data_IF_719042814920
#
_entry.id   IF_719042814920
#
_cell.length_a   1.000
_cell.length_b   1.000
_cell.length_c   1.000
_cell.angle_alpha   90.00
_cell.angle_beta   90.00
_cell.angle_gamma   90.00
#
_symmetry.space_group_name_H-M   'P 1'
#
loop_
_entity.id
_entity.type
_entity.pdbx_description
1 polymer ?
#
# COMPACT_ATOMS: atom_id res chain seq x y z
N UNK A 1 -27.43 2.53 -17.13
CA UNK A 1 -26.93 3.70 -15.96
C UNK A 1 -25.91 2.43 -15.11
N UNK A 2 -24.96 2.70 -15.10
CA UNK A 2 -23.93 1.80 -13.78
C UNK A 2 -24.09 2.97 -12.56
N UNK A 3 -24.75 2.50 -11.66
CA UNK A 3 -24.72 2.87 -10.34
C UNK A 3 -23.27 3.17 -9.57
N UNK A 4 -23.25 4.55 -9.72
CA UNK A 4 -21.66 4.94 -8.87
C UNK A 4 -21.78 4.26 -7.51
N UNK A 5 -20.94 3.01 -7.18
CA UNK A 5 -21.16 2.24 -5.61
C UNK A 5 -19.84 3.34 -4.88
N UNK A 6 -20.78 4.70 -3.94
CA UNK A 6 -19.92 5.10 -3.55
C UNK A 6 -19.09 4.96 -2.34
N UNK A 7 -17.83 4.60 -2.47
CA UNK A 7 -17.11 3.97 -1.42
C UNK A 7 -16.77 4.83 -0.21
N UNK A 8 -17.09 4.72 0.97
CA UNK A 8 -16.88 5.49 2.06
C UNK A 8 -15.51 5.37 2.11
N UNK A 9 -14.75 6.32 1.54
CA UNK A 9 -13.32 6.27 2.35
C UNK A 9 -13.05 7.02 3.51
N UNK A 10 -12.94 6.00 5.19
CA UNK A 10 -12.58 6.98 6.33
C UNK A 10 -11.37 6.68 6.69
N UNK A 11 -10.49 7.53 6.44
CA UNK A 11 -8.99 7.80 6.75
C UNK A 11 -9.09 8.03 8.45
N UNK A 12 -8.40 7.12 9.41
CA UNK A 12 -8.01 7.62 10.81
C UNK A 12 -6.37 7.57 10.42
N UNK A 13 -5.44 8.52 10.72
CA UNK A 13 -4.63 8.87 11.20
C UNK A 13 -3.92 8.03 12.16
N UNK A 14 -3.18 7.57 12.27
CA UNK A 14 -2.43 7.34 13.78
C UNK A 14 -0.71 7.29 13.16
N UNK A 15 -0.40 8.77 13.86
CA UNK A 15 0.96 9.09 13.88
C UNK A 15 2.10 8.43 14.73
N UNK A 16 2.38 6.90 14.60
CA UNK A 16 3.45 7.07 15.63
C UNK A 16 5.31 6.64 14.91
N UNK A 17 5.72 7.82 15.40
CA UNK A 17 7.36 7.83 15.11
C UNK A 17 7.33 8.73 14.13
N UNK A 18 8.21 9.77 13.84
CA UNK A 18 8.53 10.71 12.84
C UNK A 18 9.24 10.21 11.49
N UNK A 19 8.83 8.79 11.11
CA UNK A 19 9.23 8.31 10.39
C UNK A 19 8.16 7.70 9.11
N UNK A 20 7.08 7.80 9.41
CA UNK A 20 5.78 6.85 8.44
C UNK A 20 4.75 7.70 9.47
N UNK A 21 3.88 7.48 8.45
CA UNK A 21 2.21 7.49 8.36
C UNK A 21 1.57 6.45 8.29
N UNK A 22 0.71 5.72 9.30
CA UNK A 22 -0.43 4.71 8.93
C UNK A 22 -1.70 5.32 8.97
N UNK A 23 -2.38 4.85 7.79
CA UNK A 23 -4.05 5.18 7.59
C UNK A 23 -4.55 3.34 7.81
N UNK A 24 -5.92 3.94 7.99
CA UNK A 24 -6.64 2.81 8.04
C UNK A 24 -7.80 3.32 6.95
N UNK A 25 -7.98 2.57 5.78
CA UNK A 25 -8.81 3.02 4.93
C UNK A 25 -10.09 1.71 4.91
N UNK A 26 -11.53 2.02 4.39
CA UNK A 26 -12.36 1.60 4.92
C UNK A 26 -12.52 1.27 3.15
N UNK A 27 -12.89 0.19 2.69
CA UNK A 27 -13.90 -0.05 1.78
C UNK A 27 -14.67 -0.72 1.28
N UNK A 28 -15.84 -0.04 0.79
CA UNK A 28 -17.32 -1.41 0.74
C UNK A 28 -18.45 -0.43 1.44
N UNK A 29 -19.22 -0.54 0.60
CA UNK A 29 -20.34 0.09 0.64
C UNK A 29 -21.33 -0.30 2.04
N UNK A 30 -21.41 -1.71 2.17
CA UNK A 30 -22.14 -1.88 3.02
C UNK A 30 -21.63 -2.42 4.83
N UNK A 31 -22.07 -2.07 5.45
CA UNK A 31 -21.63 -2.62 6.99
C UNK A 31 -21.02 -3.50 7.56
N UNK A 32 -21.58 -4.98 7.38
CA UNK A 32 -21.38 -6.04 7.32
C UNK A 32 -20.13 -6.85 5.79
N UNK A 33 -20.00 -5.72 5.11
CA UNK A 33 -18.67 -6.51 3.76
C UNK A 33 -17.81 -5.04 3.99
N UNK A 34 -17.66 -3.95 5.09
CA UNK A 34 -16.45 -3.41 5.01
C UNK A 34 -15.40 -4.18 5.16
N UNK A 35 -14.13 -3.68 4.47
CA UNK A 35 -13.23 -4.19 4.65
C UNK A 35 -11.98 -3.38 5.13
N UNK A 36 -11.12 -3.59 6.14
CA UNK A 36 -10.21 -2.49 6.29
C UNK A 36 -8.77 -2.94 6.28
N UNK A 37 -8.59 -1.84 5.28
CA UNK A 37 -7.19 -1.65 4.36
C UNK A 37 -5.90 -0.87 5.10
N UNK A 38 -4.73 -1.71 6.01
CA UNK A 38 -3.74 -1.15 6.92
C UNK A 38 -2.87 -0.20 5.73
N UNK A 39 -2.73 0.99 5.53
CA UNK A 39 -1.70 1.40 4.55
C UNK A 39 -0.54 2.53 5.43
N UNK A 40 0.69 1.45 5.26
CA UNK A 40 1.91 2.37 5.55
C UNK A 40 2.44 3.63 4.80
N UNK A 41 2.40 4.28 4.46
CA UNK A 41 3.08 5.47 4.28
C UNK A 41 4.22 6.05 4.49
N UNK A 42 5.21 6.37 3.82
CA UNK A 42 6.78 6.48 4.19
C UNK A 42 7.46 6.39 3.15
N UNK A 43 8.83 7.60 3.46
CA UNK A 43 10.14 7.92 2.64
C UNK A 43 10.59 7.45 3.53
N UNK A 44 10.96 6.55 4.46
CA UNK A 44 11.93 5.86 5.37
C UNK A 44 12.18 3.80 5.00
N UNK A 45 13.54 4.00 4.62
CA UNK A 45 13.80 2.79 3.90
C UNK A 45 13.20 1.81 4.86
N UNK A 46 13.88 1.51 6.53
CA UNK A 46 13.78 1.18 7.52
C UNK A 46 12.31 0.59 7.33
N UNK A 47 11.42 1.41 7.72
CA UNK A 47 10.22 1.19 7.73
C UNK A 47 9.44 0.51 6.66
N UNK A 48 10.01 0.61 5.73
CA UNK A 48 9.25 -0.17 4.16
C UNK A 48 10.12 -2.17 4.53
N UNK A 49 11.59 -1.90 5.03
CA UNK A 49 12.03 -2.69 5.04
C UNK A 49 11.66 -3.58 6.05
N UNK A 50 10.74 -3.04 7.19
CA UNK A 50 10.08 -3.94 8.55
C UNK A 50 9.00 -4.23 7.53
N UNK A 51 8.04 -3.28 6.82
CA UNK A 51 6.57 -3.76 6.56
C UNK A 51 7.49 -5.16 5.56
N UNK A 52 7.54 -5.10 4.99
CA UNK A 52 8.33 -6.41 3.92
C UNK A 52 8.03 -7.65 4.82
N UNK A 53 9.09 -7.45 6.01
CA UNK A 53 9.41 -8.39 6.91
C UNK A 53 8.38 -8.73 7.48
N UNK A 54 7.75 -8.09 7.90
CA UNK A 54 6.34 -8.60 8.78
C UNK A 54 5.33 -8.86 7.95
N UNK A 55 5.26 -8.99 6.77
CA UNK A 55 4.23 -9.57 5.18
C UNK A 55 5.04 -10.51 5.54
N UNK A 56 6.11 -11.04 4.91
CA UNK A 56 6.27 -12.36 4.79
C UNK A 56 6.45 -13.22 5.66
N UNK A 57 6.70 -12.43 7.30
CA UNK A 57 6.52 -13.18 8.44
C UNK A 57 4.81 -13.79 8.18
N UNK A 58 3.68 -12.99 8.58
CA UNK A 58 2.26 -12.86 8.65
C UNK A 58 2.18 -14.52 7.51
N UNK A 59 3.31 -14.15 6.22
CA UNK A 59 2.89 -15.14 5.25
C UNK A 59 3.39 -16.66 5.12
N UNK A 60 3.92 -16.87 5.90
CA UNK A 60 5.30 -17.79 5.91
C UNK A 60 5.02 -18.99 5.94
N UNK A 61 3.39 -19.54 6.59
CA UNK A 61 2.92 -20.76 6.02
C UNK A 61 2.56 -21.26 5.00
N UNK A 62 2.03 -20.10 4.06
CA UNK A 62 1.65 -20.39 2.80
C UNK A 62 3.07 -20.32 1.75
N UNK A 63 4.04 -19.21 2.29
CA UNK A 63 4.97 -19.85 1.58
C UNK A 63 6.30 -20.92 1.81
N UNK A 64 5.95 -21.37 2.80
CA UNK A 64 6.32 -22.35 3.16
C UNK A 64 5.59 -23.76 2.45
N UNK A 65 4.10 -23.67 2.53
CA UNK A 65 3.44 -24.57 1.85
C UNK A 65 3.32 -24.89 0.32
N UNK A 66 4.29 -23.82 -0.06
CA UNK A 66 3.90 -23.53 -1.81
C UNK A 66 3.21 -22.89 -2.38
N UNK A 67 2.17 -22.36 -1.88
CA UNK A 67 0.83 -21.72 -1.85
C UNK A 67 1.11 -19.87 -2.51
N UNK A 68 2.76 -19.76 -2.44
CA UNK A 68 3.29 -18.46 -2.46
C UNK A 68 2.09 -17.08 -2.00
N UNK A 69 2.56 -15.98 -2.28
CA UNK A 69 1.08 -14.84 -2.21
C UNK A 69 0.89 -13.86 -3.13
N UNK A 70 0.19 -13.66 -3.45
CA UNK A 70 -0.05 -12.59 -4.44
C UNK A 70 -0.14 -11.18 -3.90
N UNK A 71 0.82 -9.77 -4.76
CA UNK A 71 1.25 -9.16 -4.10
C UNK A 71 0.81 -8.14 -5.62
N UNK A 72 -0.38 -7.30 -5.22
CA UNK A 72 -0.39 -6.09 -6.15
C UNK A 72 0.65 -5.12 -5.99
N UNK A 73 1.20 -4.77 -7.29
CA UNK A 73 1.91 -3.78 -7.55
C UNK A 73 1.84 -2.50 -8.12
N UNK A 74 2.15 -1.28 -7.74
CA UNK A 74 1.45 -0.21 -8.34
C UNK A 74 2.65 0.94 -8.63
N UNK A 75 3.37 1.36 -9.22
CA UNK A 75 4.36 2.55 -9.43
C UNK A 75 4.19 3.91 -9.97
N UNK A 76 4.22 5.01 -9.10
CA UNK A 76 4.10 6.07 -10.10
C UNK A 76 5.20 6.77 -10.33
N UNK A 77 5.41 7.65 -11.61
CA UNK A 77 6.33 7.63 -12.39
C UNK A 77 6.86 8.99 -11.89
N UNK A 78 8.02 9.73 -12.38
CA UNK A 78 8.04 11.19 -12.24
C UNK A 78 7.58 11.69 -13.34
N UNK A 79 6.70 12.79 -13.28
CA UNK A 79 6.34 13.37 -14.49
C UNK A 79 7.06 13.77 -15.44
N UNK A 80 6.90 13.55 -16.87
CA UNK A 80 8.08 14.37 -17.80
C UNK A 80 8.84 16.12 -17.48
N UNK A 81 7.60 16.87 -16.95
CA UNK A 81 8.21 18.49 -16.87
C UNK A 81 8.90 18.49 -15.71
N UNK A 82 9.20 17.15 -14.72
CA UNK A 82 9.59 17.46 -13.53
C UNK A 82 10.88 16.34 -13.72
N UNK A 83 11.56 15.75 -15.10
CA UNK A 83 12.67 15.31 -14.90
C UNK A 83 13.31 15.50 -16.60
N UNK A 84 14.51 15.81 -16.33
CA UNK A 84 15.61 16.13 -16.81
C UNK A 84 15.75 15.59 -18.27
N UNK A 85 15.31 16.54 -19.56
CA UNK A 85 15.06 15.73 -20.96
C UNK A 85 15.97 14.81 -21.55
N UNK A 86 17.22 14.38 -20.79
CA UNK A 86 18.22 13.23 -20.92
C UNK A 86 17.92 12.20 -19.91
N UNK A 87 17.11 12.09 -18.66
CA UNK A 87 17.31 11.43 -17.41
C UNK A 87 16.37 10.13 -17.70
N UNK A 88 16.68 9.24 -17.51
CA UNK A 88 15.85 7.79 -17.42
C UNK A 88 14.31 8.35 -16.17
N UNK A 89 13.18 7.58 -16.66
CA UNK A 89 12.36 8.17 -15.60
C UNK A 89 12.36 7.35 -14.82
N UNK A 90 12.64 8.00 -13.53
CA UNK A 90 12.96 7.46 -12.31
C UNK A 90 11.27 7.39 -11.50
N UNK A 91 10.82 6.00 -10.85
CA UNK A 91 9.93 5.66 -10.09
C UNK A 91 9.53 6.85 -8.55
N UNK A 92 8.72 7.38 -8.84
CA UNK A 92 8.49 8.09 -7.64
C UNK A 92 8.05 7.76 -6.41
N UNK A 93 7.19 6.71 -6.66
CA UNK A 93 6.32 5.94 -5.34
C UNK A 93 6.09 4.69 -6.19
N UNK A 94 6.26 3.62 -5.00
CA UNK A 94 5.84 2.17 -4.98
C UNK A 94 4.62 1.76 -4.25
N UNK A 95 4.15 1.47 -4.64
CA UNK A 95 3.03 0.54 -4.13
C UNK A 95 3.02 -0.91 -3.86
N UNK A 96 2.77 -1.69 -2.84
CA UNK A 96 2.83 -2.65 -2.72
C UNK A 96 1.04 -3.15 -1.41
N UNK A 97 0.62 -4.23 -2.18
CA UNK A 97 -0.75 -4.55 -1.43
C UNK A 97 -0.45 -6.24 -1.09
N UNK A 98 -0.80 -6.56 -0.52
CA UNK A 98 -0.89 -7.68 0.19
C UNK A 98 -2.30 -8.17 1.39
N UNK A 99 -3.18 -9.05 0.64
CA UNK A 99 -4.28 -8.91 1.47
C UNK A 99 -5.00 -7.89 1.78
N UNK A 100 -4.94 -7.53 3.16
CA UNK A 100 -5.39 -5.99 3.63
C UNK A 100 -4.30 -5.32 3.90
N UNK A 101 -3.31 -5.65 3.30
CA UNK A 101 -2.13 -4.40 4.16
C UNK A 101 -1.46 -3.87 3.08
N UNK A 102 -1.34 -2.38 2.52
CA UNK A 102 -1.02 -1.88 1.95
C UNK A 102 0.77 -1.30 2.54
N UNK A 103 1.49 -0.77 1.36
CA UNK A 103 2.65 0.20 1.55
C UNK A 103 3.44 1.19 0.42
N UNK A 104 3.27 2.61 0.89
CA UNK A 104 3.32 3.41 -0.44
C UNK A 104 4.81 3.88 0.10
N UNK A 105 5.57 3.86 -0.68
CA UNK A 105 7.26 3.87 -0.27
C UNK A 105 7.40 5.33 -1.54
#
# INVERSE_FOLDING_TARGET
MVAAKTTTVSTRLRRCMRAHDEYVVRVGSHRRRRRRLLATVTAHPGVARRWVHTTLWRHARRLRSGDGITVGMGVQWTPPFRAPAAAARRPCTLQLCVGHRCLVF
#
